data_IF_643828236920
#
_entry.id   IF_643828236920
#
_cell.length_a   1.000
_cell.length_b   1.000
_cell.length_c   1.000
_cell.angle_alpha   90.00
_cell.angle_beta   90.00
_cell.angle_gamma   90.00
#
_symmetry.space_group_name_H-M   'P 1'
#
loop_
_entity.id
_entity.type
_entity.pdbx_description
1 polymer ?
#
# COMPACT_ATOMS: atom_id res chain seq x y z
N UNK A 1 5.16 34.59 4.22
CA UNK A 1 4.47 33.78 3.33
C UNK A 1 5.25 32.35 2.48
N UNK A 2 5.57 31.31 3.76
CA UNK A 2 6.85 30.99 3.42
C UNK A 2 6.70 29.67 2.21
N UNK A 3 7.82 29.01 2.34
CA UNK A 3 8.36 28.18 0.81
C UNK A 3 7.59 27.12 1.22
N UNK A 4 7.02 26.65 2.66
CA UNK A 4 5.89 25.65 2.56
C UNK A 4 4.55 25.85 1.89
N UNK A 5 3.91 26.81 2.07
CA UNK A 5 2.80 27.14 0.78
C UNK A 5 3.03 27.11 -0.08
N UNK A 6 4.25 27.39 -1.27
CA UNK A 6 4.41 26.78 -2.36
C UNK A 6 4.95 25.64 -2.18
N UNK A 7 5.19 25.07 -2.07
CA UNK A 7 5.55 24.08 -2.29
C UNK A 7 4.02 23.31 -2.12
N UNK A 8 3.00 22.96 -1.13
CA UNK A 8 2.03 22.44 -1.25
C UNK A 8 1.27 23.10 -2.33
N UNK A 9 1.38 24.15 -2.96
CA UNK A 9 0.53 24.52 -4.26
C UNK A 9 0.92 23.52 -5.49
N UNK A 10 2.70 23.59 -5.27
CA UNK A 10 3.04 22.38 -6.97
C UNK A 10 2.68 21.77 -7.06
N UNK A 11 2.66 20.48 -5.67
CA UNK A 11 2.33 19.37 -5.18
C UNK A 11 0.85 19.03 -5.69
N UNK A 12 0.17 20.26 -5.24
CA UNK A 12 -1.09 20.28 -5.61
C UNK A 12 -2.06 20.43 -6.95
N UNK A 13 -1.17 20.92 -7.68
CA UNK A 13 -1.35 21.75 -9.34
C UNK A 13 -0.52 20.41 -10.33
N UNK A 14 0.73 19.81 -9.49
CA UNK A 14 0.38 18.23 -10.27
C UNK A 14 -0.33 17.60 -10.39
N UNK A 15 -1.18 17.28 -9.82
CA UNK A 15 -2.10 16.44 -10.16
C UNK A 15 -3.72 16.68 -10.80
N UNK A 16 -3.72 17.28 -11.35
CA UNK A 16 -4.65 17.97 -12.10
C UNK A 16 -4.75 17.08 -13.29
N UNK A 17 -3.56 16.52 -13.90
CA UNK A 17 -3.74 15.50 -15.10
C UNK A 17 -4.03 14.07 -15.19
N UNK A 18 -4.16 14.24 -13.41
CA UNK A 18 -4.46 12.91 -13.28
C UNK A 18 -6.02 12.66 -13.59
N UNK A 19 -6.27 11.15 -13.74
CA UNK A 19 -7.25 10.74 -14.55
C UNK A 19 -8.44 10.75 -13.05
N UNK A 20 -9.98 11.50 -13.38
CA UNK A 20 -10.42 11.66 -11.98
C UNK A 20 -11.21 9.99 -11.52
N UNK A 21 -10.89 9.92 -10.31
CA UNK A 21 -11.97 8.94 -9.78
C UNK A 21 -13.03 8.47 -10.50
N UNK A 22 -13.31 7.26 -10.92
CA UNK A 22 -14.31 6.54 -11.18
C UNK A 22 -15.19 6.89 -9.97
N UNK A 23 -16.14 7.44 -9.44
CA UNK A 23 -16.94 7.72 -8.32
C UNK A 23 -17.74 6.58 -8.86
N UNK A 24 -17.45 5.53 -8.28
CA UNK A 24 -18.72 4.43 -8.09
C UNK A 24 -20.04 4.93 -7.95
N UNK A 25 -20.93 4.88 -7.97
CA UNK A 25 -22.18 5.56 -7.55
C UNK A 25 -22.47 5.02 -6.16
N UNK A 26 -22.51 5.87 -5.24
CA UNK A 26 -23.68 5.41 -3.91
C UNK A 26 -24.08 4.30 -4.12
N UNK A 27 -23.93 2.49 -4.16
CA UNK A 27 -25.03 1.74 -4.08
C UNK A 27 -25.33 2.34 -2.02
N UNK A 28 -26.13 3.00 -2.06
CA UNK A 28 -27.59 3.35 -0.91
C UNK A 28 -27.79 2.07 -0.22
N UNK A 29 -26.89 0.81 0.26
CA UNK A 29 -26.86 0.28 1.70
C UNK A 29 -26.07 1.07 2.48
N UNK A 30 -26.49 1.50 3.68
CA UNK A 30 -26.07 1.53 4.58
C UNK A 30 -26.28 0.99 5.79
N UNK A 31 -25.17 -0.38 5.48
CA UNK A 31 -24.80 -1.39 6.56
C UNK A 31 -24.94 -0.84 7.91
N UNK A 32 -25.79 -0.92 8.48
CA UNK A 32 -25.54 -0.73 10.22
C UNK A 32 -24.48 -1.16 10.32
N UNK A 33 -23.38 -1.06 11.05
CA UNK A 33 -21.98 -1.35 11.01
C UNK A 33 -21.01 -0.46 11.57
N UNK A 34 -20.63 -0.60 12.97
CA UNK A 34 -19.44 0.21 13.49
C UNK A 34 -18.21 -0.13 12.64
N UNK A 35 -17.31 0.90 12.95
CA UNK A 35 -15.53 0.15 12.22
C UNK A 35 -15.00 0.38 14.15
N UNK A 36 -13.95 -0.99 14.20
CA UNK A 36 -13.27 -1.41 15.01
C UNK A 36 -11.90 -0.86 14.71
N UNK A 37 -10.93 0.06 15.56
CA UNK A 37 -9.22 0.39 15.33
C UNK A 37 -9.11 -0.17 16.66
N UNK A 38 -7.88 -0.90 16.88
CA UNK A 38 -6.92 -0.88 17.76
C UNK A 38 -5.38 -0.48 17.17
N UNK A 39 -4.78 0.26 18.09
CA UNK A 39 -3.17 0.19 18.03
C UNK A 39 -2.18 0.07 19.19
N UNK A 40 -1.61 -0.62 18.78
CA UNK A 40 -0.18 -0.60 19.25
C UNK A 40 1.18 0.24 19.56
N UNK A 41 1.72 0.98 19.73
CA UNK A 41 3.08 1.43 19.69
C UNK A 41 3.99 1.40 21.31
N UNK A 42 5.43 1.32 20.73
CA UNK A 42 6.35 0.52 21.11
C UNK A 42 7.47 1.14 20.98
N UNK A 43 8.39 1.94 21.93
CA UNK A 43 9.98 2.13 21.72
C UNK A 43 10.58 1.04 21.12
N UNK A 44 10.48 -0.14 21.15
CA UNK A 44 11.16 -1.88 21.27
C UNK A 44 9.89 -2.29 20.04
N UNK A 45 10.23 -3.06 19.42
CA UNK A 45 9.69 -3.85 18.40
C UNK A 45 8.78 -4.92 19.00
N UNK A 46 7.40 -5.00 18.93
CA UNK A 46 6.19 -6.07 19.08
C UNK A 46 5.98 -6.89 18.00
N UNK A 47 5.43 -8.22 18.42
CA UNK A 47 5.19 -9.15 17.02
C UNK A 47 3.60 -9.18 17.57
N UNK A 48 3.05 -8.59 16.35
CA UNK A 48 2.39 -8.84 15.66
C UNK A 48 0.93 -9.69 16.59
N UNK A 49 1.52 -10.79 17.14
CA UNK A 49 0.13 -11.81 18.05
C UNK A 49 -0.13 -10.81 18.54
N UNK A 50 0.92 -9.88 19.83
CA UNK A 50 0.34 -9.09 21.16
C UNK A 50 -1.26 -7.91 20.47
N UNK A 51 -1.25 -8.00 19.57
CA UNK A 51 -2.37 -6.97 18.98
C UNK A 51 -4.07 -7.75 18.82
N UNK A 52 -3.08 -9.45 18.54
CA UNK A 52 -4.15 -10.19 18.19
C UNK A 52 -5.78 -10.19 18.76
N UNK A 53 -5.63 -10.65 20.14
CA UNK A 53 -7.01 -10.64 21.58
C UNK A 53 -7.45 -9.36 21.29
N UNK A 54 -7.02 -7.96 21.36
CA UNK A 54 -7.57 -6.67 20.97
C UNK A 54 -8.19 -6.97 19.78
N UNK A 55 -7.73 -6.76 18.74
CA UNK A 55 -8.03 -6.89 17.47
C UNK A 55 -9.42 -7.90 17.44
N UNK A 56 -9.45 -9.00 17.70
CA UNK A 56 -11.04 -10.06 17.77
C UNK A 56 -11.99 -9.29 18.67
N UNK A 57 -11.94 -8.77 19.79
CA UNK A 57 -12.56 -7.82 20.50
C UNK A 57 -13.66 -6.38 19.79
N UNK A 58 -12.59 -6.43 18.97
CA UNK A 58 -13.55 -5.34 17.83
C UNK A 58 -13.93 -6.43 16.61
N UNK A 59 -14.32 -7.43 16.73
CA UNK A 59 -15.08 -7.85 15.64
C UNK A 59 -16.56 -8.03 15.72
N UNK A 60 -16.94 -7.66 16.61
CA UNK A 60 -18.74 -7.19 17.30
C UNK A 60 -18.76 -5.75 16.64
N UNK A 61 -17.86 -5.19 16.16
CA UNK A 61 -18.03 -3.55 15.85
C UNK A 61 -17.43 -3.81 14.31
N UNK A 62 -17.47 -4.41 13.79
CA UNK A 62 -17.11 -4.93 12.70
C UNK A 62 -18.31 -5.57 11.59
N UNK A 63 -18.90 -5.41 10.43
CA UNK A 63 -19.16 -6.19 9.65
C UNK A 63 -18.61 -6.95 8.13
N UNK A 64 -17.41 -7.18 8.37
CA UNK A 64 -16.40 -7.98 7.57
C UNK A 64 -16.28 -7.19 6.02
N UNK A 65 -17.02 -5.90 6.18
CA UNK A 65 -16.71 -5.58 4.59
C UNK A 65 -15.12 -5.03 4.29
N UNK A 66 -14.40 -4.99 5.23
CA UNK A 66 -12.96 -4.43 5.23
C UNK A 66 -12.23 -4.31 6.56
N UNK A 67 -11.25 -5.45 6.48
CA UNK A 67 -10.34 -5.43 7.27
C UNK A 67 -8.61 -4.97 7.08
N UNK A 68 -7.50 -4.86 7.82
CA UNK A 68 -6.06 -4.71 7.39
C UNK A 68 -5.45 -4.02 8.95
N UNK A 69 -3.88 -4.33 8.53
CA UNK A 69 -3.12 -4.17 9.85
C UNK A 69 -1.83 -3.06 8.67
N UNK A 70 -1.77 -1.71 9.41
CA UNK A 70 -1.12 -1.22 9.13
C UNK A 70 0.39 -1.67 10.33
N UNK A 71 1.54 -1.77 9.79
CA UNK A 71 2.51 -1.58 10.72
C UNK A 71 4.04 -0.90 10.45
N UNK A 72 4.44 -0.47 11.00
CA UNK A 72 5.56 0.54 10.87
C UNK A 72 7.12 0.38 11.36
N UNK A 73 8.16 0.63 11.42
CA UNK A 73 9.57 0.54 12.09
C UNK A 73 9.29 -0.82 12.07
N UNK A 74 9.76 -1.19 10.54
CA UNK A 74 9.68 -3.24 10.51
C UNK A 74 11.22 -3.62 10.69
N UNK A 75 10.83 -5.23 10.86
CA UNK A 75 12.59 -5.45 11.15
C UNK A 75 13.12 -5.72 9.41
N UNK A 76 14.62 -5.59 9.11
CA UNK A 76 15.02 -5.88 8.01
C UNK A 76 15.01 -7.06 7.94
N UNK A 77 15.45 -7.85 9.01
CA UNK A 77 15.72 -9.13 8.36
C UNK A 77 14.69 -9.71 8.01
N UNK A 78 13.16 -9.67 8.38
CA UNK A 78 11.81 -9.95 8.72
C UNK A 78 11.28 -9.95 6.86
N UNK A 79 11.80 -8.43 6.57
CA UNK A 79 11.67 -7.77 5.00
C UNK A 79 12.74 -8.34 4.06
N UNK A 80 13.71 -8.74 4.42
CA UNK A 80 14.82 -9.58 3.22
C UNK A 80 15.41 -8.50 3.02
N UNK A 81 16.02 -7.36 3.66
CA UNK A 81 16.39 -6.30 3.14
C UNK A 81 17.81 -6.10 4.38
N UNK A 82 18.79 -5.03 3.41
CA UNK A 82 19.46 -4.21 4.52
C UNK A 82 18.37 -3.14 5.66
N UNK A 83 19.32 -2.39 6.54
CA UNK A 83 18.33 -1.29 7.51
C UNK A 83 18.40 -0.03 6.61
N UNK A 84 19.18 0.01 5.83
CA UNK A 84 19.60 0.63 4.68
C UNK A 84 18.27 1.14 3.68
N UNK A 85 18.50 -0.49 2.98
CA UNK A 85 17.12 -0.20 1.87
C UNK A 85 16.07 -0.22 3.02
N UNK A 86 15.40 -0.66 3.90
CA UNK A 86 14.37 -0.31 4.43
C UNK A 86 13.93 0.93 4.78
N UNK A 87 15.06 2.11 5.23
CA UNK A 87 15.30 3.29 5.76
C UNK A 87 15.14 4.26 4.23
N UNK A 88 15.82 3.82 3.26
CA UNK A 88 15.51 4.59 1.72
C UNK A 88 14.63 4.51 0.98
N UNK A 89 14.85 2.75 0.82
CA UNK A 89 13.76 2.39 -0.36
C UNK A 89 11.67 2.78 0.57
N UNK A 90 11.18 2.89 -1.01
CA UNK A 90 10.02 2.91 -0.72
C UNK A 90 9.45 1.07 -1.04
N UNK A 91 8.94 1.01 0.02
CA UNK A 91 8.00 -0.59 0.23
C UNK A 91 7.12 -0.25 -0.45
N UNK A 92 6.43 -0.49 -1.89
CA UNK A 92 5.45 -0.46 -2.64
C UNK A 92 4.72 -1.70 -2.59
N UNK A 93 3.63 -2.32 -1.74
CA UNK A 93 3.01 -2.86 -1.89
C UNK A 93 2.01 -3.44 -3.08
N UNK A 94 1.63 -4.18 -4.19
CA UNK A 94 1.06 -4.48 -4.98
C UNK A 94 -0.04 -5.79 -4.81
N UNK A 95 -1.00 -5.44 -4.93
CA UNK A 95 -1.98 -6.98 -4.72
C UNK A 95 -2.26 -7.09 -6.12
N UNK A 96 -2.52 -8.65 -6.28
CA UNK A 96 -2.60 -8.87 -7.54
C UNK A 96 -4.29 -9.54 -7.43
N UNK A 97 -5.45 -9.77 -7.49
CA UNK A 97 -6.30 -10.53 -7.92
C UNK A 97 -6.81 -10.90 -9.27
N UNK A 98 -5.81 -11.10 -10.43
CA UNK A 98 -5.46 -11.77 -11.42
C UNK A 98 -4.23 -11.79 -11.54
N UNK A 99 -3.53 -12.55 -11.43
CA UNK A 99 -2.19 -13.21 -11.20
C UNK A 99 -1.57 -12.81 -12.43
N UNK A 100 -1.97 -13.16 -13.74
CA UNK A 100 -1.50 -12.80 -14.82
C UNK A 100 -1.23 -11.36 -15.58
N UNK A 101 -1.99 -10.45 -14.46
CA UNK A 101 -1.36 -9.20 -14.58
C UNK A 101 -0.41 -8.74 -14.38
N UNK A 102 0.77 -9.55 -13.37
CA UNK A 102 2.05 -9.45 -13.31
C UNK A 102 2.40 -8.38 -13.81
N UNK A 103 2.96 -9.22 -14.40
CA UNK A 103 3.90 -8.84 -15.86
C UNK A 103 3.86 -7.57 -16.48
N UNK A 104 2.43 -7.39 -17.35
CA UNK A 104 2.28 -5.98 -17.38
C UNK A 104 2.11 -4.98 -16.32
N UNK A 105 1.81 -5.04 -15.19
CA UNK A 105 1.94 -4.02 -14.05
C UNK A 105 3.39 -3.64 -14.03
N UNK A 106 4.35 -4.53 -13.77
CA UNK A 106 5.61 -4.94 -13.57
C UNK A 106 6.34 -4.25 -14.14
N UNK A 107 6.09 -4.74 -15.77
CA UNK A 107 6.93 -3.52 -17.04
C UNK A 107 6.08 -2.20 -17.12
N UNK A 108 5.29 -1.88 -17.15
CA UNK A 108 4.84 -0.60 -17.03
C UNK A 108 5.23 0.62 -15.59
N UNK A 109 4.60 -0.02 -14.43
CA UNK A 109 4.55 0.79 -13.44
C UNK A 109 5.73 0.50 -12.24
N UNK A 110 6.03 -0.54 -12.58
CA UNK A 110 7.35 -0.60 -11.31
C UNK A 110 9.05 -0.80 -11.86
N UNK A 111 8.73 -1.44 -13.20
CA UNK A 111 10.65 -1.36 -13.90
C UNK A 111 11.12 -0.72 -14.75
N UNK A 112 10.22 -0.17 -15.50
CA UNK A 112 9.88 1.21 -16.37
C UNK A 112 10.43 2.49 -15.24
N UNK A 113 9.68 2.37 -14.15
CA UNK A 113 10.08 3.90 -13.99
C UNK A 113 10.27 3.68 -12.60
N UNK A 114 10.87 2.24 -12.10
CA UNK A 114 11.87 2.42 -10.45
C UNK A 114 13.22 1.62 -10.95
N UNK A 115 13.91 1.75 -10.20
CA UNK A 115 14.99 0.99 -9.93
C UNK A 115 14.50 0.09 -8.18
N UNK A 116 14.36 -1.33 -8.91
CA UNK A 116 14.01 -2.16 -7.85
C UNK A 116 15.26 -3.16 -7.38
N UNK A 117 15.70 -2.78 -6.02
CA UNK A 117 16.70 -3.18 -5.26
C UNK A 117 16.40 -4.68 -5.08
N UNK A 118 14.78 -4.99 -4.07
CA UNK A 118 14.38 -6.38 -3.69
C UNK A 118 13.10 -6.36 -4.23
N UNK A 119 12.56 -7.60 -4.06
CA UNK A 119 11.21 -8.56 -4.46
C UNK A 119 10.67 -9.12 -3.76
N UNK A 120 9.87 -9.49 -2.99
CA UNK A 120 9.28 -10.64 -2.11
C UNK A 120 8.21 -10.71 -2.10
N UNK A 121 7.59 -12.12 -2.42
CA UNK A 121 5.88 -12.11 -2.79
C UNK A 121 5.52 -12.52 -1.11
N UNK A 122 4.28 -12.11 -0.85
CA UNK A 122 3.53 -12.56 0.31
C UNK A 122 2.30 -13.29 -0.29
N UNK A 123 2.28 -14.93 -0.29
CA UNK A 123 1.16 -15.66 -0.47
C UNK A 123 0.55 -15.93 0.64
N UNK A 124 -0.84 -16.66 0.81
CA UNK A 124 -1.30 -17.33 1.90
C UNK A 124 -0.62 -18.38 2.51
N UNK A 125 -0.09 -18.31 4.16
CA UNK A 125 0.11 -18.89 4.59
C UNK A 125 -0.48 -20.01 5.12
N UNK A 126 -1.40 -20.32 4.80
CA UNK A 126 -2.57 -21.39 5.38
C UNK A 126 -3.43 -22.03 3.81
N UNK A 127 -2.39 -22.02 2.65
CA UNK A 127 -3.26 -22.16 1.22
C UNK A 127 -4.35 -21.30 1.09
N UNK A 128 -4.84 -21.54 -0.03
CA UNK A 128 -6.03 -20.65 -0.45
C UNK A 128 -7.22 -20.84 -0.25
N UNK A 129 -7.69 -20.56 0.46
CA UNK A 129 -9.21 -20.51 1.30
C UNK A 129 -10.10 -19.03 0.80
N UNK A 130 -11.14 -19.26 0.75
CA UNK A 130 -12.05 -18.33 0.72
C UNK A 130 -12.16 -18.06 1.74
N UNK A 131 -12.21 -16.86 2.21
CA UNK A 131 -12.12 -15.47 3.45
C UNK A 131 -13.39 -15.97 4.00
N UNK A 132 -14.41 -15.54 5.12
CA UNK A 132 -15.32 -15.14 6.09
C UNK A 132 -16.45 -15.01 4.67
N UNK A 133 -16.10 -13.99 4.41
CA UNK A 133 -17.17 -13.48 3.11
C UNK A 133 -17.21 -14.00 1.72
N UNK A 134 -16.56 -14.98 1.95
CA UNK A 134 -16.41 -16.12 0.30
C UNK A 134 -15.66 -14.99 -0.58
N UNK A 135 -15.10 -14.60 -0.25
CA UNK A 135 -13.91 -13.81 -1.02
C UNK A 135 -12.45 -14.34 -1.06
N UNK A 136 -11.43 -14.42 -1.74
CA UNK A 136 -10.53 -14.84 -2.19
C UNK A 136 -9.06 -13.97 -1.53
N UNK A 137 -8.43 -13.89 -1.05
CA UNK A 137 -7.92 -12.80 -0.38
C UNK A 137 -6.38 -12.36 -1.67
N UNK A 138 -6.08 -11.74 -2.17
CA UNK A 138 -4.98 -11.46 -3.56
C UNK A 138 -3.78 -11.54 -2.46
N UNK A 139 -2.66 -12.44 -3.55
CA UNK A 139 -1.60 -12.15 -3.69
C UNK A 139 -1.15 -10.95 -3.54
N UNK A 140 -0.27 -10.74 -2.43
CA UNK A 140 0.92 -9.10 -2.49
C UNK A 140 1.92 -9.72 -3.08
N UNK A 141 2.81 -8.83 -3.99
CA UNK A 141 3.96 -8.35 -4.13
C UNK A 141 4.97 -7.33 -3.49
N UNK A 142 5.79 -7.44 -2.77
CA UNK A 142 6.42 -6.03 -2.13
C UNK A 142 7.73 -5.77 -3.15
N UNK A 143 7.90 -4.75 -3.48
CA UNK A 143 8.84 -4.05 -3.84
C UNK A 143 9.60 -3.04 -3.27
N UNK A 144 10.91 -3.01 -3.00
CA UNK A 144 11.86 -1.89 -2.58
C UNK A 144 12.33 -1.31 -3.80
N UNK A 145 11.89 -0.21 -4.07
CA UNK A 145 12.89 0.62 -4.90
C UNK A 145 12.53 2.03 -4.93
N UNK A 146 13.22 3.09 -5.51
CA UNK A 146 13.56 4.28 -5.75
C UNK A 146 13.17 4.58 -7.30
N UNK A 147 12.54 5.81 -7.38
CA UNK A 147 12.67 6.48 -8.69
C UNK A 147 13.62 6.68 -9.71
N UNK A 148 13.82 5.53 -10.96
CA UNK A 148 14.66 6.10 -11.55
C UNK A 148 15.04 7.52 -11.92
N UNK A 149 16.35 8.12 -11.96
CA UNK A 149 16.66 9.49 -12.02
C UNK A 149 16.42 10.62 -12.91
N UNK A 150 16.31 9.44 -14.17
CA UNK A 150 16.45 10.10 -15.79
C UNK A 150 14.42 10.35 -15.64
N UNK A 151 13.78 9.48 -15.04
CA UNK A 151 12.38 9.96 -14.92
C UNK A 151 11.59 10.28 -13.97
N UNK A 152 12.39 10.65 -13.13
CA UNK A 152 11.91 11.41 -11.85
C UNK A 152 12.57 13.04 -11.97
N UNK A 153 13.35 13.08 -12.61
CA UNK A 153 13.97 14.50 -13.30
C UNK A 153 12.74 15.09 -14.28
N UNK A 154 12.52 14.19 -15.39
CA UNK A 154 11.37 14.37 -16.00
C UNK A 154 10.16 14.91 -15.75
N UNK A 155 9.59 13.65 -14.65
CA UNK A 155 8.69 14.33 -13.86
C UNK A 155 8.66 15.65 -13.02
N UNK A 156 9.50 15.97 -12.45
CA UNK A 156 10.15 16.69 -11.70
C UNK A 156 9.90 18.38 -12.49
N UNK A 157 10.37 18.50 -13.72
CA UNK A 157 10.69 19.31 -14.86
C UNK A 157 8.73 19.21 -15.12
N UNK A 158 7.90 18.26 -15.87
CA UNK A 158 6.90 18.05 -16.31
C UNK A 158 5.78 18.65 -15.48
N UNK A 159 6.09 18.63 -14.02
CA UNK A 159 5.23 19.26 -13.02
C UNK A 159 5.45 20.61 -12.56
N UNK A 160 6.95 20.80 -12.95
CA UNK A 160 6.62 22.19 -11.93
C UNK A 160 7.27 22.28 -10.84
N UNK A 161 8.23 21.18 -10.47
CA UNK A 161 8.38 20.48 -9.33
C UNK A 161 9.67 21.11 -8.93
N UNK A 162 10.91 21.89 -9.32
CA UNK A 162 11.96 21.97 -9.25
C UNK A 162 12.40 22.95 -7.95
N UNK A 163 11.27 23.75 -7.29
CA UNK A 163 11.60 24.51 -6.38
C UNK A 163 10.60 23.34 -4.36
N UNK A 164 10.65 22.28 -5.44
CA UNK A 164 10.23 21.04 -4.33
C UNK A 164 11.08 20.36 -3.95
N UNK A 165 11.42 19.97 -2.28
CA UNK A 165 12.76 19.18 -1.87
C UNK A 165 12.33 17.51 -2.59
N UNK A 166 13.97 17.51 -3.02
CA UNK A 166 13.47 16.35 -4.13
C UNK A 166 13.16 15.04 -3.37
N UNK A 167 13.26 14.82 -2.20
CA UNK A 167 12.61 13.87 -1.13
C UNK A 167 10.97 13.36 -1.71
N UNK A 168 10.48 14.75 -1.35
CA UNK A 168 8.88 15.12 -1.53
C UNK A 168 8.48 14.84 -2.95
N UNK A 169 9.30 15.43 -3.96
CA UNK A 169 8.95 15.60 -5.47
C UNK A 169 9.23 13.83 -5.47
N UNK A 170 9.91 12.91 -5.00
CA UNK A 170 9.85 11.37 -5.02
C UNK A 170 8.80 11.06 -4.32
N UNK A 171 8.25 11.41 -3.49
CA UNK A 171 6.75 11.08 -2.57
C UNK A 171 6.10 11.18 -3.23
N UNK A 172 6.02 12.31 -4.60
CA UNK A 172 4.73 12.94 -4.90
C UNK A 172 4.95 11.72 -6.41
N UNK A 173 6.12 11.66 -6.97
CA UNK A 173 5.85 10.36 -7.92
C UNK A 173 5.71 9.52 -7.80
N UNK A 174 6.13 8.39 -6.36
CA UNK A 174 5.54 7.61 -5.97
C UNK A 174 4.08 7.67 -6.18
N UNK A 175 3.70 8.57 -5.45
CA UNK A 175 2.28 8.58 -5.16
C UNK A 175 1.40 8.52 -6.80
N UNK A 176 1.70 9.77 -7.61
CA UNK A 176 1.26 9.47 -8.52
C UNK A 176 1.15 8.32 -9.73
N UNK A 177 2.11 7.71 -9.84
CA UNK A 177 2.23 6.55 -10.28
C UNK A 177 1.04 5.18 -9.67
N UNK A 178 1.31 5.08 -8.52
CA UNK A 178 0.41 4.24 -7.82
C UNK A 178 -0.82 4.29 -7.71
N UNK A 179 -1.44 5.99 -8.09
CA UNK A 179 -2.62 6.32 -8.34
C UNK A 179 -3.10 5.98 -10.05
N UNK A 180 -2.33 5.87 -11.14
CA UNK A 180 -2.32 5.82 -11.95
C UNK A 180 -1.90 4.12 -12.38
N UNK A 181 -1.34 3.24 -11.78
CA UNK A 181 -1.51 2.38 -11.45
C UNK A 181 -2.85 1.24 -11.56
N UNK A 182 -3.87 1.87 -10.43
CA UNK A 182 -4.84 1.75 -9.26
C UNK A 182 -6.00 2.03 -10.27
N UNK A 183 -5.66 3.20 -11.16
CA UNK A 183 -7.05 3.68 -12.14
C UNK A 183 -6.74 2.74 -13.39
N UNK A 184 -5.53 1.85 -13.85
CA UNK A 184 -5.78 1.32 -14.93
C UNK A 184 -5.98 0.13 -14.71
N UNK A 185 -5.56 -0.47 -13.73
CA UNK A 185 -6.00 -2.05 -13.38
C UNK A 185 -6.65 -2.46 -12.33
N UNK A 186 -7.04 -1.11 -11.41
CA UNK A 186 -8.58 -1.87 -10.46
C UNK A 186 -9.92 -0.43 -10.84
N UNK A 187 -9.63 0.65 -11.76
CA UNK A 187 -11.06 1.44 -11.75
C UNK A 187 -11.72 0.96 -12.78
N UNK A 188 -10.90 1.01 -13.95
CA UNK A 188 -11.18 1.02 -15.28
C UNK A 188 -13.01 0.02 -15.19
N UNK A 189 -13.46 0.06 -16.24
CA UNK A 189 -14.88 -0.61 -16.88
C UNK A 189 -14.12 -1.97 -17.18
N UNK A 190 -13.94 -2.67 -16.30
CA UNK A 190 -13.33 -4.40 -16.57
C UNK A 190 -13.11 -4.87 -15.21
N UNK A 191 -12.24 -6.65 -15.09
CA UNK A 191 -12.43 -7.13 -14.18
C UNK A 191 -11.18 -6.01 -13.62
N UNK A 192 -11.31 -6.30 -12.16
CA UNK A 192 -10.48 -5.69 -11.27
C UNK A 192 -9.11 -6.37 -11.37
N UNK A 193 -8.03 -6.33 -11.71
CA UNK A 193 -6.81 -6.87 -11.74
C UNK A 193 -5.68 -7.23 -10.59
N UNK A 194 -5.60 -5.24 -10.21
CA UNK A 194 -4.32 -5.42 -9.56
C UNK A 194 -4.55 -4.23 -8.29
N UNK A 195 -3.70 -3.41 -7.57
CA UNK A 195 -4.22 -2.23 -7.26
C UNK A 195 -2.86 -2.16 -5.96
N UNK A 196 -2.45 -1.28 -5.91
CA UNK A 196 -1.68 -0.80 -4.49
C UNK A 196 -2.14 -1.04 -3.43
N UNK A 197 -1.66 -1.47 -2.20
CA UNK A 197 -2.00 -2.05 -0.94
C UNK A 197 -1.45 -0.30 -0.01
N UNK A 198 -0.46 -0.26 -0.52
CA UNK A 198 0.54 0.86 0.60
C UNK A 198 1.90 1.20 -0.78
N UNK A 199 2.54 2.42 -0.40
CA UNK A 199 3.88 2.56 -0.53
C UNK A 199 3.86 3.54 0.40
N UNK A 200 5.32 3.37 1.31
CA UNK A 200 6.02 3.90 1.91
C UNK A 200 7.14 3.85 2.23
N UNK A 201 8.34 4.55 3.28
CA UNK A 201 9.39 3.90 3.74
C UNK A 201 9.12 3.19 4.94
N UNK A 202 9.81 2.18 5.38
CA UNK A 202 9.61 1.53 6.66
C UNK A 202 8.23 1.82 7.57
N UNK A 203 7.43 1.22 6.09
CA UNK A 203 6.00 1.38 6.58
C UNK A 203 5.36 0.37 5.63
N UNK A 204 4.24 -0.71 6.15
CA UNK A 204 3.11 -1.56 5.48
C UNK A 204 2.01 -1.56 5.73
N UNK A 205 0.95 -1.26 4.46
CA UNK A 205 -0.57 -1.67 5.52
C UNK A 205 -1.01 -2.94 4.15
N UNK A 206 -1.92 -3.90 5.38
CA UNK A 206 -2.68 -4.83 4.21
C UNK A 206 -4.30 -4.66 4.51
N UNK A 207 -4.83 -5.13 3.82
CA UNK A 207 -6.10 -4.56 3.57
C UNK A 207 -6.92 -5.77 2.71
N UNK A 208 -7.77 -6.31 3.40
CA UNK A 208 -8.68 -7.39 2.50
C UNK A 208 -10.19 -7.29 3.02
N UNK A 209 -10.91 -7.68 2.09
CA UNK A 209 -12.08 -7.56 2.10
C UNK A 209 -12.81 -8.60 3.17
N UNK A 210 -12.77 -8.61 4.63
CA UNK A 210 -12.45 -9.62 5.95
C UNK A 210 -12.42 -9.18 7.21
N UNK A 211 -12.15 -9.44 7.57
CA UNK A 211 -11.84 -8.92 9.23
C UNK A 211 -10.29 -8.65 9.33
N UNK A 212 -10.38 -8.19 10.68
CA UNK A 212 -8.39 -7.69 10.59
C UNK A 212 -7.46 -8.59 11.10
N UNK A 213 -8.30 -9.46 11.86
CA UNK A 213 -7.78 -11.09 12.77
C UNK A 213 -7.44 -12.20 11.17
N UNK A 214 -8.35 -11.59 10.34
CA UNK A 214 -8.80 -12.88 9.19
C UNK A 214 -6.75 -12.40 7.71
N UNK A 215 -6.92 -10.71 7.80
CA UNK A 215 -6.01 -10.65 7.68
C UNK A 215 -4.22 -10.92 8.56
N UNK A 216 -4.19 -11.05 9.31
CA UNK A 216 -3.34 -11.49 10.32
C UNK A 216 -2.95 -13.21 9.93
N UNK A 217 -4.16 -13.75 9.88
CA UNK A 217 -3.96 -14.78 9.68
C UNK A 217 -3.22 -16.00 7.98
N UNK A 218 -4.36 -14.84 7.49
CA UNK A 218 -3.70 -15.03 5.72
C UNK A 218 -2.55 -14.98 5.26
N UNK A 219 -2.01 -13.47 6.29
CA UNK A 219 -0.63 -13.27 5.72
C UNK A 219 0.48 -13.66 6.66
N UNK A 220 0.19 -14.23 7.70
CA UNK A 220 1.36 -14.70 8.64
C UNK A 220 2.15 -13.64 9.49
N UNK A 221 1.46 -12.57 9.86
CA UNK A 221 1.70 -11.05 10.52
C UNK A 221 1.48 -11.46 11.76
N UNK A 222 1.03 -12.46 12.23
CA UNK A 222 1.06 -12.75 13.86
C UNK A 222 2.39 -12.60 14.58
N UNK A 223 3.59 -12.99 13.83
CA UNK A 223 5.64 -13.21 14.03
C UNK A 223 6.12 -11.66 13.22
N UNK A 224 5.31 -11.13 12.69
CA UNK A 224 6.16 -9.34 12.02
C UNK A 224 6.46 -8.83 13.44
N UNK A 225 7.42 -8.09 13.39
CA UNK A 225 8.09 -7.48 14.26
C UNK A 225 7.95 -5.69 13.83
N UNK A 226 6.93 -4.89 14.63
CA UNK A 226 7.01 -3.68 14.19
C UNK A 226 6.62 -2.74 15.46
N UNK A 227 7.27 -1.27 15.50
CA UNK A 227 7.07 -0.29 16.64
C UNK A 227 5.70 0.02 16.29
N UNK A 228 5.20 0.09 15.61
CA UNK A 228 3.50 -0.03 15.46
C UNK A 228 2.93 -0.79 14.76
#
# INVERSE_FOLDING_TARGET
MSKLSSSIGCITSSRRGLPGSIVHSRIDDAAEGGCGVVGLVSTVQVEGRHILKPMIQMHNRGNGKGGGVAAVGLDPMQMGVSEELLNTDYLIQVAYLNPEARTQVEEKYIDSQMIVHHRSRIGPKHGTTKGEQGVYHPEVWRYFCRAKPDVLDRFVTDNGLEEVDAAKAEDEFVYQNSYRLNNEFYASLGDKKAFVLSHGKNLMVFKIVGYAEEAMHYYGLENLRAHV
#
